data_IF_464142124907
#
_entry.id   IF_464142124907
#
_cell.length_a   1.000
_cell.length_b   1.000
_cell.length_c   1.000
_cell.angle_alpha   90.00
_cell.angle_beta   90.00
_cell.angle_gamma   90.00
#
_symmetry.space_group_name_H-M   'P 1'
#
loop_
_entity.id
_entity.type
_entity.pdbx_description
1 polymer ?
#
# COMPACT_ATOMS: atom_id res chain seq x y z
N UNK A 1 -47.26 10.18 -1.74
CA UNK A 1 -45.94 10.75 -1.86
C UNK A 1 -44.97 10.25 -0.61
N UNK A 2 -44.96 9.51 -0.36
CA UNK A 2 -43.96 9.78 0.86
C UNK A 2 -42.43 10.02 0.86
N UNK A 3 -42.46 10.96 1.92
CA UNK A 3 -41.08 12.01 1.48
C UNK A 3 -39.84 10.73 2.14
N UNK A 4 -39.01 10.87 0.69
CA UNK A 4 -37.72 10.24 1.28
C UNK A 4 -37.34 10.64 2.48
N UNK A 5 -37.28 9.41 3.24
CA UNK A 5 -36.15 9.19 4.27
C UNK A 5 -34.53 9.49 3.56
N UNK A 6 -34.13 10.78 3.85
CA UNK A 6 -32.52 10.77 3.70
C UNK A 6 -31.61 10.29 4.70
N UNK A 7 -30.84 9.06 3.63
CA UNK A 7 -30.26 8.03 4.21
C UNK A 7 -28.25 8.86 4.58
N UNK A 8 -28.56 9.82 5.67
CA UNK A 8 -27.35 10.17 5.95
C UNK A 8 -26.94 10.45 7.19
N UNK A 9 -27.28 9.18 7.77
CA UNK A 9 -26.20 9.04 9.15
C UNK A 9 -25.12 8.36 8.56
N UNK A 10 -23.97 9.09 8.43
CA UNK A 10 -22.59 8.55 8.02
C UNK A 10 -22.29 7.47 9.74
N UNK A 11 -22.05 5.74 9.66
CA UNK A 11 -22.08 5.06 10.39
C UNK A 11 -20.67 5.51 11.32
N UNK A 12 -20.53 5.43 12.49
CA UNK A 12 -19.45 5.81 13.29
C UNK A 12 -19.22 4.14 13.68
N UNK A 13 -18.01 3.59 12.78
CA UNK A 13 -17.67 2.74 12.89
C UNK A 13 -16.33 2.63 13.60
N UNK A 14 -16.67 2.40 14.92
CA UNK A 14 -15.17 2.71 15.85
C UNK A 14 -14.20 1.47 15.99
N UNK A 15 -14.26 0.45 14.73
CA UNK A 15 -13.86 -0.56 14.63
C UNK A 15 -13.06 -0.76 13.12
N UNK A 16 -13.71 -0.02 12.39
CA UNK A 16 -13.06 0.32 10.74
C UNK A 16 -11.63 0.47 10.92
N UNK A 17 -11.06 0.31 9.72
CA UNK A 17 -9.53 0.75 9.58
C UNK A 17 -9.68 2.47 9.30
N UNK A 18 -8.64 2.78 9.74
CA UNK A 18 -8.57 4.47 9.83
C UNK A 18 -8.02 4.51 8.28
N UNK A 19 -9.01 5.54 7.62
CA UNK A 19 -8.41 6.08 6.38
C UNK A 19 -7.89 6.90 6.15
N UNK A 20 -6.59 6.95 5.85
CA UNK A 20 -5.56 8.20 6.35
C UNK A 20 -5.39 8.41 4.90
N UNK A 21 -5.69 9.10 4.80
CA UNK A 21 -4.87 9.94 2.53
C UNK A 21 -3.87 10.52 2.93
N UNK A 22 -2.71 10.37 2.84
CA UNK A 22 -1.34 10.59 2.19
C UNK A 22 -1.46 12.10 1.09
N UNK A 23 -1.38 13.57 1.38
CA UNK A 23 -1.16 14.40 0.48
C UNK A 23 -0.36 15.50 1.39
N UNK A 24 0.10 15.65 2.33
CA UNK A 24 0.90 16.56 3.07
C UNK A 24 2.20 15.86 4.00
N UNK A 25 2.93 16.85 4.55
CA UNK A 25 4.03 16.48 5.63
C UNK A 25 3.89 15.37 6.67
N UNK A 26 2.56 16.14 7.45
CA UNK A 26 2.42 15.20 9.01
C UNK A 26 1.83 14.32 8.79
N UNK A 27 0.57 14.36 7.72
CA UNK A 27 0.24 12.87 7.00
C UNK A 27 1.43 11.74 6.32
N UNK A 28 2.56 12.32 6.38
CA UNK A 28 3.37 11.43 5.58
C UNK A 28 4.60 10.89 6.62
N UNK A 29 4.32 11.53 7.83
CA UNK A 29 5.19 11.27 9.07
C UNK A 29 4.23 10.25 9.72
N UNK A 30 3.08 10.69 9.83
CA UNK A 30 1.70 9.38 10.53
C UNK A 30 2.36 8.19 9.87
N UNK A 31 2.20 8.17 8.68
CA UNK A 31 2.43 6.65 7.69
C UNK A 31 3.85 6.09 8.04
N UNK A 32 4.85 6.99 8.33
CA UNK A 32 6.63 6.26 8.20
C UNK A 32 6.54 6.03 10.14
N UNK A 33 6.21 6.62 10.94
CA UNK A 33 5.92 6.28 12.27
C UNK A 33 5.47 4.87 12.23
N UNK A 34 4.16 4.85 12.11
CA UNK A 34 3.49 3.74 11.95
C UNK A 34 3.79 2.35 11.39
N UNK A 35 5.13 2.29 10.04
CA UNK A 35 5.71 1.49 9.57
C UNK A 35 7.06 1.23 10.15
N UNK A 36 7.50 1.78 11.36
CA UNK A 36 8.78 2.04 12.07
C UNK A 36 8.47 0.24 12.86
N UNK A 37 7.48 -0.15 13.36
CA UNK A 37 7.22 -0.56 14.67
C UNK A 37 6.48 -2.10 13.85
N UNK A 38 6.40 -2.08 12.60
CA UNK A 38 6.13 -3.54 11.68
C UNK A 38 6.71 -4.49 12.56
N UNK A 39 5.85 -5.68 12.87
CA UNK A 39 6.61 -7.02 13.12
C UNK A 39 7.61 -7.21 12.14
N UNK A 40 8.41 -8.07 11.99
CA UNK A 40 9.56 -8.62 11.01
C UNK A 40 8.99 -10.65 10.83
N UNK A 41 8.91 -10.48 9.74
CA UNK A 41 8.40 -12.26 9.15
C UNK A 41 7.50 -12.27 9.54
N UNK A 42 6.41 -11.32 9.77
CA UNK A 42 5.07 -11.67 9.63
C UNK A 42 4.18 -11.35 8.85
N UNK A 43 3.40 -11.36 8.18
CA UNK A 43 2.28 -10.93 6.96
C UNK A 43 1.56 -10.17 8.07
N UNK A 44 1.86 -8.90 7.83
CA UNK A 44 0.91 -7.88 8.41
C UNK A 44 0.79 -6.81 7.60
N UNK A 45 1.71 -6.01 6.74
CA UNK A 45 1.53 -4.63 5.44
C UNK A 45 0.77 -5.69 4.06
N UNK A 46 -0.51 -5.51 3.70
CA UNK A 46 -1.21 -5.52 2.67
C UNK A 46 -1.11 -4.31 1.47
N UNK A 47 -0.58 -4.36 0.30
CA UNK A 47 -0.51 -3.82 -0.70
C UNK A 47 -0.95 -3.71 -1.77
N UNK A 48 -1.64 -2.61 -2.52
CA UNK A 48 -2.15 -2.58 -3.66
C UNK A 48 -1.49 -1.56 -4.45
N UNK A 49 -1.66 -1.39 -5.74
CA UNK A 49 -1.26 -0.37 -6.47
C UNK A 49 -2.41 -0.45 -7.67
N UNK A 50 -2.42 0.60 -7.81
CA UNK A 50 -3.17 1.35 -9.07
C UNK A 50 -2.52 2.01 -9.83
N UNK A 51 -3.04 2.25 -11.36
CA UNK A 51 -2.20 2.40 -12.15
C UNK A 51 -2.57 1.87 -13.69
N UNK A 52 -1.77 2.72 -14.66
CA UNK A 52 -2.09 2.11 -15.61
C UNK A 52 -0.40 1.56 -15.91
N UNK A 53 -0.09 0.56 -16.41
CA UNK A 53 1.40 -0.60 -16.53
C UNK A 53 1.20 -1.08 -17.97
N UNK A 54 1.41 -0.28 -18.97
CA UNK A 54 1.05 -0.21 -20.51
C UNK A 54 2.39 0.48 -20.88
N UNK A 55 3.86 -0.86 -21.20
CA UNK A 55 4.50 0.14 -22.20
C UNK A 55 5.65 0.90 -21.19
N UNK A 56 6.23 2.59 -22.33
CA UNK A 56 7.04 3.19 -21.63
C UNK A 56 5.63 4.40 -20.66
N UNK A 57 4.93 4.79 -21.00
CA UNK A 57 3.78 4.84 -20.31
C UNK A 57 3.27 4.53 -18.96
N UNK A 58 3.74 3.83 -18.16
CA UNK A 58 3.39 2.84 -17.09
C UNK A 58 3.57 3.73 -15.94
N UNK A 59 2.45 4.24 -15.28
CA UNK A 59 2.52 4.95 -13.82
C UNK A 59 1.52 4.19 -12.91
N UNK A 60 2.63 4.60 -11.79
CA UNK A 60 1.57 3.95 -10.56
C UNK A 60 0.77 5.71 -10.15
N UNK A 61 -0.54 5.61 -9.91
CA UNK A 61 -1.18 6.43 -9.70
C UNK A 61 -2.09 6.69 -8.26
N UNK A 62 -1.95 5.58 -7.98
CA UNK A 62 -1.87 5.61 -6.20
C UNK A 62 -1.32 4.02 -5.90
N UNK A 63 -1.32 4.41 -4.58
CA UNK A 63 -0.27 3.15 -3.81
C UNK A 63 -1.16 3.07 -2.69
N UNK A 64 -1.82 1.84 -1.86
CA UNK A 64 -2.45 1.61 -0.74
C UNK A 64 -2.03 0.62 0.27
N UNK A 65 -1.86 0.86 1.74
CA UNK A 65 -1.39 0.19 2.65
C UNK A 65 -2.37 -0.15 3.43
N UNK A 66 -2.51 -1.89 3.91
CA UNK A 66 -3.19 -1.91 4.90
C UNK A 66 -2.28 -2.42 5.72
N UNK A 67 -1.94 -1.98 7.25
CA UNK A 67 -1.19 -2.38 8.38
C UNK A 67 -2.26 -3.08 9.40
N UNK A 68 -1.90 -4.40 9.47
CA UNK A 68 -3.07 -5.20 10.16
C UNK A 68 -2.33 -4.98 11.84
N UNK A 69 -1.48 -4.21 11.87
CA UNK A 69 -1.07 -4.06 13.60
C UNK A 69 -1.74 -3.15 14.42
N UNK A 70 -1.67 -1.54 13.19
CA UNK A 70 -2.48 -0.69 13.80
C UNK A 70 -3.90 -0.58 13.53
N UNK A 71 -4.50 -1.14 12.13
CA UNK A 71 -5.52 -1.31 11.37
C UNK A 71 -5.90 -0.04 10.94
N UNK A 72 -4.91 0.54 10.37
CA UNK A 72 -4.95 1.95 9.21
C UNK A 72 -4.26 1.25 8.16
N UNK A 73 -5.63 2.10 6.97
CA UNK A 73 -5.75 2.03 5.77
C UNK A 73 -4.76 3.33 4.94
N UNK A 74 -4.06 3.85 4.89
CA UNK A 74 -2.86 4.04 3.86
C UNK A 74 -3.61 4.63 2.45
N UNK A 75 -4.06 5.67 1.91
CA UNK A 75 -3.97 6.03 0.63
C UNK A 75 -3.10 7.02 0.38
N UNK A 76 -2.48 6.46 -0.79
CA UNK A 76 -1.23 7.37 -1.39
C UNK A 76 -1.27 7.91 -2.69
N UNK A 77 -1.23 8.99 -2.87
CA UNK A 77 -1.16 9.92 -4.14
C UNK A 77 0.46 9.90 -4.37
N UNK A 78 0.09 8.91 -5.28
CA UNK A 78 1.85 8.66 -5.98
C UNK A 78 1.96 9.38 -7.53
N UNK A 79 0.79 9.93 -8.07
CA UNK A 79 0.71 10.58 -9.28
C UNK A 79 1.16 12.07 -8.62
N UNK A 80 0.88 12.61 -7.78
CA UNK A 80 0.76 13.94 -7.40
C UNK A 80 2.32 14.10 -6.48
N UNK A 81 2.57 13.20 -5.77
CA UNK A 81 3.83 13.27 -5.00
C UNK A 81 5.04 12.58 -5.96
N UNK A 82 4.96 11.74 -6.58
CA UNK A 82 5.84 11.06 -7.62
C UNK A 82 7.15 10.25 -6.84
N UNK A 83 8.52 10.57 -7.30
CA UNK A 83 9.26 9.87 -6.80
C UNK A 83 9.92 10.63 -5.10
N UNK A 84 9.05 11.12 -5.00
CA UNK A 84 9.17 11.85 -3.36
C UNK A 84 8.67 10.99 -2.53
N UNK A 85 7.61 10.33 -2.83
CA UNK A 85 6.95 9.27 -2.09
C UNK A 85 7.87 8.02 -1.60
N UNK A 86 8.72 7.97 -2.51
CA UNK A 86 9.76 6.79 -2.05
C UNK A 86 11.20 7.22 -1.51
N UNK A 87 11.03 8.38 -1.18
CA UNK A 87 12.94 8.92 -1.10
C UNK A 87 12.51 10.10 0.82
N UNK A 88 11.80 10.03 0.12
CA UNK A 88 11.39 10.93 2.06
C UNK A 88 11.51 10.25 2.85
N UNK A 89 11.56 10.83 3.69
CA UNK A 89 12.18 10.46 5.15
C UNK A 89 11.54 10.67 6.57
N UNK A 90 11.12 9.74 7.75
CA UNK A 90 10.84 10.59 8.88
C UNK A 90 12.35 10.79 9.64
N UNK A 91 12.19 11.20 10.97
CA UNK A 91 12.95 11.73 11.99
C UNK A 91 14.10 10.38 12.36
N UNK A 92 13.22 9.50 12.11
CA UNK A 92 14.49 7.79 12.11
C UNK A 92 15.05 7.62 10.88
N UNK A 93 15.04 8.28 9.84
CA UNK A 93 15.53 8.19 8.40
C UNK A 93 14.82 6.52 7.98
N UNK A 94 13.65 6.07 8.27
CA UNK A 94 12.73 4.84 7.65
C UNK A 94 12.45 6.40 6.35
N UNK A 95 12.17 5.44 5.37
CA UNK A 95 11.56 5.71 4.14
C UNK A 95 10.78 4.83 3.62
N UNK A 96 9.77 5.44 2.58
CA UNK A 96 9.01 3.71 2.17
C UNK A 96 10.05 3.25 1.24
N UNK A 97 10.87 3.38 0.59
CA UNK A 97 11.72 2.55 -0.25
C UNK A 97 12.62 1.48 0.74
N UNK A 98 12.87 2.29 2.06
CA UNK A 98 13.34 1.00 2.60
C UNK A 98 12.42 0.27 3.31
N UNK A 99 11.22 0.28 3.54
CA UNK A 99 10.31 -1.33 3.86
C UNK A 99 9.76 -1.70 2.75
N UNK A 100 9.85 -1.42 1.61
CA UNK A 100 9.32 -1.54 0.18
C UNK A 100 10.49 -3.22 -0.11
N UNK A 101 11.84 -2.29 0.24
CA UNK A 101 12.79 -3.24 -0.25
C UNK A 101 13.31 -4.31 0.86
N UNK A 102 13.00 -4.02 2.00
CA UNK A 102 13.13 -4.55 3.38
C UNK A 102 12.96 -6.49 3.30
N UNK A 103 13.71 -7.62 3.13
CA UNK A 103 13.27 -8.68 2.63
C UNK A 103 12.79 -9.45 4.40
N UNK A 104 12.94 -8.43 5.53
CA UNK A 104 12.63 -9.00 6.83
C UNK A 104 10.91 -8.54 6.99
N UNK A 105 10.60 -7.52 6.13
CA UNK A 105 9.24 -7.01 6.13
C UNK A 105 8.43 -7.25 5.68
N UNK A 106 7.54 -8.23 5.88
CA UNK A 106 6.44 -9.12 4.61
C UNK A 106 5.44 -7.96 4.07
N UNK A 107 5.72 -8.34 2.76
CA UNK A 107 4.55 -7.62 2.11
C UNK A 107 3.45 -8.12 1.42
N UNK A 108 1.88 -8.22 1.72
CA UNK A 108 1.25 -9.28 1.00
C UNK A 108 1.30 -8.31 -0.18
N UNK A 109 0.80 -8.72 -1.91
CA UNK A 109 0.24 -8.28 -2.98
C UNK A 109 -0.35 -8.83 -3.33
N UNK A 110 -1.16 -8.81 -3.97
CA UNK A 110 -1.46 -9.47 -5.81
C UNK A 110 -1.48 -9.24 -6.54
N UNK A 111 -0.65 -10.11 -7.47
CA UNK A 111 -0.09 -9.73 -9.00
C UNK A 111 1.02 -9.31 -8.56
N UNK A 112 2.07 -8.62 -7.94
CA UNK A 112 3.33 -7.06 -8.03
C UNK A 112 3.46 -7.58 -8.94
N UNK A 113 3.39 -8.62 -10.04
CA UNK A 113 4.83 -8.92 -11.32
C UNK A 113 4.49 -7.62 -11.91
N UNK A 114 3.33 -7.59 -12.52
CA UNK A 114 2.67 -5.84 -13.27
C UNK A 114 3.19 -4.90 -12.66
N UNK A 115 3.29 -4.81 -11.20
CA UNK A 115 3.64 -3.09 -10.62
C UNK A 115 5.60 -3.39 -10.25
N UNK A 116 5.71 -4.57 -10.14
CA UNK A 116 7.28 -4.44 -9.48
C UNK A 116 8.51 -3.78 -10.84
N UNK A 117 8.14 -4.16 -12.24
CA UNK A 117 8.94 -3.46 -13.66
C UNK A 117 8.45 -2.17 -13.47
N UNK A 118 7.44 -1.47 -12.97
CA UNK A 118 7.26 0.32 -13.29
C UNK A 118 8.08 0.68 -11.92
N UNK A 119 7.96 -0.10 -10.58
CA UNK A 119 8.54 0.71 -9.43
C UNK A 119 10.37 0.08 -9.61
N UNK A 120 10.79 -0.62 -10.34
CA UNK A 120 11.88 -0.44 -10.76
C UNK A 120 12.47 1.20 -11.87
N UNK A 121 12.11 0.82 -12.67
CA UNK A 121 12.59 1.62 -14.08
C UNK A 121 12.02 2.90 -13.71
N UNK A 122 10.78 3.54 -12.35
CA UNK A 122 10.44 4.91 -12.52
C UNK A 122 11.31 5.26 -11.20
N UNK A 123 11.13 4.14 -10.38
CA UNK A 123 11.31 4.70 -8.98
C UNK A 123 12.60 4.47 -8.38
N UNK A 124 13.31 3.56 -8.74
CA UNK A 124 14.67 2.55 -8.46
C UNK A 124 14.05 1.93 -7.33
N UNK A 125 13.03 1.37 -6.93
CA UNK A 125 12.64 0.60 -5.88
C UNK A 125 12.30 -0.62 -6.26
N UNK A 126 12.68 -1.76 -5.29
CA UNK A 126 13.11 -3.08 -5.85
C UNK A 126 12.11 -4.25 -4.55
N UNK A 127 10.86 -4.06 -5.19
CA UNK A 127 10.00 -4.61 -3.75
C UNK A 127 10.88 -6.58 -3.43
N UNK A 128 10.90 -6.36 -2.13
CA UNK A 128 11.49 -7.54 -1.38
C UNK A 128 10.68 -8.17 -0.24
N UNK A 129 11.19 -9.27 0.06
CA UNK A 129 9.72 -9.93 1.45
C UNK A 129 8.49 -9.81 1.05
N UNK A 130 8.26 -10.39 -0.22
CA UNK A 130 6.54 -10.33 -1.10
C UNK A 130 6.13 -12.06 -1.01
N UNK A 131 4.88 -11.41 -0.46
CA UNK A 131 4.29 -12.64 -0.56
C UNK A 131 2.71 -12.41 -1.41
N UNK A 132 3.23 -13.08 -2.45
CA UNK A 132 2.26 -12.77 -3.75
C UNK A 132 1.14 -13.80 -3.66
N UNK A 133 -0.46 -13.34 -3.22
CA UNK A 133 -1.56 -14.17 -3.22
C UNK A 133 -1.94 -14.48 -4.42
N UNK A 134 -1.52 -13.95 -5.60
CA UNK A 134 -1.99 -15.23 -6.83
C UNK A 134 -0.98 -16.13 -7.07
N UNK A 135 0.25 -16.07 -6.80
CA UNK A 135 1.03 -17.27 -6.60
C UNK A 135 0.57 -18.34 -5.60
N UNK A 136 0.43 -17.74 -4.63
CA UNK A 136 -0.06 -18.62 -3.30
C UNK A 136 -1.42 -19.48 -3.86
N UNK A 137 -2.41 -18.79 -4.44
CA UNK A 137 -3.50 -19.71 -4.84
C UNK A 137 -3.20 -20.32 -6.02
N UNK A 138 -2.86 -19.92 -6.81
CA UNK A 138 -2.40 -20.76 -8.07
C UNK A 138 -1.50 -22.38 -7.42
N UNK A 139 -0.31 -21.86 -6.71
CA UNK A 139 0.50 -22.70 -6.22
C UNK A 139 -0.75 -24.07 -5.47
N UNK A 140 -1.61 -23.30 -4.41
CA UNK A 140 -2.41 -24.16 -3.33
C UNK A 140 -4.02 -24.76 -4.07
N UNK A 141 -4.17 -24.64 -5.61
CA UNK A 141 -5.46 -24.72 -5.80
C UNK A 141 -5.73 -25.72 -6.49
N UNK A 142 -6.31 -26.94 -5.96
CA UNK A 142 -6.59 -28.18 -6.71
C UNK A 142 -7.17 -28.18 -7.81
N UNK A 143 -7.78 -27.35 -8.43
CA UNK A 143 -8.27 -26.95 -9.71
C UNK A 143 -8.12 -25.41 -10.31
N UNK A 144 -7.02 -25.21 -11.66
CA UNK A 144 -6.59 -24.20 -11.42
C UNK A 144 -7.65 -23.28 -12.82
N UNK A 145 -9.29 -23.60 -12.63
CA UNK A 145 -10.01 -23.50 -13.31
C UNK A 145 -11.92 -23.18 -12.76
#
# INVERSE_FOLDING_TARGET
MDPQTEPDVIPTYESEPRIIWIGDRDAWDILLNDLDNIPKFKPCLFNTLEGNCIGDESKISTMHFYNAMSYHFYLIDVYWLGAITFWRTNKHNTFLKNVLESENIIKVFFDVKKYSEVLYRKYRTKPAGVHDLQLTELATSENPY
#
